data_IF_794640816239
#
_entry.id   IF_794640816239
#
_cell.length_a   1.000
_cell.length_b   1.000
_cell.length_c   1.000
_cell.angle_alpha   90.00
_cell.angle_beta   90.00
_cell.angle_gamma   90.00
#
_symmetry.space_group_name_H-M   'P 1'
#
loop_
_entity.id
_entity.type
_entity.pdbx_description
1 polymer ?
#
# COMPACT_ATOMS: atom_id res chain seq x y z
N UNK A 1 -0.31 17.44 -10.69
CA UNK A 1 0.96 16.68 -10.72
C UNK A 1 1.48 17.55 -9.10
N UNK A 2 0.63 16.71 -7.96
CA UNK A 2 1.43 17.39 -6.35
C UNK A 2 2.77 16.84 -5.92
N UNK A 3 3.65 18.18 -6.49
CA UNK A 3 5.13 17.98 -5.83
C UNK A 3 4.76 17.97 -4.19
N UNK A 4 3.94 18.24 -3.43
CA UNK A 4 3.41 18.65 -2.46
C UNK A 4 3.11 17.66 -1.64
N UNK A 5 3.28 16.28 -2.05
CA UNK A 5 3.25 15.03 -1.70
C UNK A 5 4.33 14.69 -0.45
N UNK A 6 5.65 15.27 -0.57
CA UNK A 6 6.73 15.07 0.03
C UNK A 6 6.86 16.34 1.18
N UNK A 7 6.76 15.55 2.69
CA UNK A 7 7.01 16.40 3.62
C UNK A 7 8.00 17.25 3.44
N UNK A 8 9.31 16.38 2.93
CA UNK A 8 10.34 16.81 3.48
C UNK A 8 10.81 18.19 2.07
N UNK A 9 10.13 17.46 0.92
CA UNK A 9 10.48 18.82 0.26
C UNK A 9 9.77 20.25 0.20
N UNK A 10 8.52 20.07 0.84
CA UNK A 10 7.75 21.13 1.57
C UNK A 10 8.61 21.86 2.52
N UNK A 11 8.79 21.25 3.50
CA UNK A 11 9.97 22.01 4.73
C UNK A 11 11.29 22.62 3.55
N UNK A 12 11.83 22.43 2.42
CA UNK A 12 12.67 23.03 2.16
C UNK A 12 12.39 24.35 1.34
N UNK A 13 10.76 24.35 0.76
CA UNK A 13 10.32 25.39 0.30
C UNK A 13 9.64 26.41 1.35
N UNK A 14 8.99 26.07 2.65
CA UNK A 14 9.01 26.71 3.73
C UNK A 14 10.35 27.78 4.11
N UNK A 15 11.48 27.02 3.96
CA UNK A 15 12.93 27.37 4.83
C UNK A 15 13.29 28.23 3.68
N UNK A 16 12.98 28.00 2.36
CA UNK A 16 13.08 29.51 1.76
C UNK A 16 12.43 30.31 1.18
N UNK A 17 11.26 30.59 2.23
CA UNK A 17 10.56 31.62 2.05
C UNK A 17 9.31 31.73 1.01
N UNK A 18 9.47 30.05 -0.02
CA UNK A 18 8.55 30.23 -1.01
C UNK A 18 6.89 30.05 -0.98
N UNK A 19 6.55 29.40 0.15
CA UNK A 19 5.25 29.04 0.99
C UNK A 19 4.32 30.38 1.04
N UNK A 20 3.38 30.58 0.96
CA UNK A 20 2.07 31.15 1.32
C UNK A 20 1.88 30.85 2.94
N UNK A 21 0.86 32.16 3.10
CA UNK A 21 1.05 31.93 5.15
C UNK A 21 0.20 30.53 5.53
N UNK A 22 -0.36 29.75 4.16
CA UNK A 22 -1.20 28.55 4.80
C UNK A 22 0.20 27.43 4.41
N UNK A 23 1.01 27.67 4.40
CA UNK A 23 1.91 26.64 4.60
C UNK A 23 1.57 25.21 3.18
N UNK A 24 0.84 25.58 2.19
CA UNK A 24 0.42 24.72 1.45
C UNK A 24 0.71 24.93 0.21
N UNK A 25 0.91 26.20 -0.58
CA UNK A 25 0.93 26.90 -1.57
C UNK A 25 2.13 27.27 -2.05
N UNK A 26 2.07 27.74 -2.84
CA UNK A 26 3.91 28.70 -3.30
C UNK A 26 3.23 30.04 -3.37
N UNK A 27 3.94 30.86 -3.11
CA UNK A 27 3.32 32.51 -3.31
C UNK A 27 3.77 32.43 -5.08
N UNK A 28 2.54 33.20 -5.51
CA UNK A 28 2.61 34.18 -6.60
C UNK A 28 4.08 34.42 -7.09
N UNK A 29 4.31 34.09 -8.32
CA UNK A 29 5.41 34.82 -8.89
C UNK A 29 4.91 36.81 -8.82
N UNK A 30 5.79 37.41 -8.70
CA UNK A 30 6.25 38.60 -8.54
C UNK A 30 5.42 39.55 -10.07
N UNK A 31 5.50 39.27 -11.21
CA UNK A 31 5.54 38.97 -12.37
C UNK A 31 4.24 37.97 -12.99
N UNK A 32 3.80 37.75 -13.48
CA UNK A 32 2.86 36.78 -14.35
C UNK A 32 3.51 36.11 -15.20
N UNK A 33 4.62 37.29 -16.24
CA UNK A 33 5.44 36.50 -16.76
C UNK A 33 6.91 36.17 -16.40
N UNK A 34 6.95 36.35 -15.04
CA UNK A 34 7.75 35.57 -14.44
C UNK A 34 7.65 34.29 -14.03
N UNK A 35 9.14 33.35 -13.91
CA UNK A 35 9.08 32.33 -13.01
C UNK A 35 9.70 31.91 -11.93
N UNK A 36 10.17 33.39 -11.40
CA UNK A 36 11.14 33.77 -10.16
C UNK A 36 10.85 32.56 -8.96
N UNK A 37 9.09 32.26 -8.12
CA UNK A 37 9.31 31.76 -7.25
C UNK A 37 9.13 30.51 -7.98
N UNK A 38 8.63 29.98 -9.14
CA UNK A 38 8.24 28.55 -9.75
C UNK A 38 9.69 28.03 -9.62
N UNK A 39 10.50 28.86 -10.51
CA UNK A 39 12.02 28.21 -10.71
C UNK A 39 12.98 28.44 -9.74
N UNK A 40 12.64 29.33 -8.39
CA UNK A 40 13.36 28.79 -7.36
C UNK A 40 13.08 27.47 -6.74
N UNK A 41 11.47 27.30 -6.72
CA UNK A 41 11.07 26.11 -5.91
C UNK A 41 11.59 24.65 -7.00
N UNK A 42 11.81 24.68 -8.16
CA UNK A 42 12.93 24.07 -9.26
C UNK A 42 13.86 23.44 -8.83
N UNK A 43 14.58 24.82 -8.77
CA UNK A 43 16.08 24.71 -7.64
C UNK A 43 16.27 23.68 -6.32
N UNK A 44 15.52 24.19 -5.54
CA UNK A 44 15.08 23.24 -4.47
C UNK A 44 14.96 21.75 -4.73
N UNK A 45 14.22 21.43 -5.65
CA UNK A 45 13.56 20.27 -6.43
C UNK A 45 14.83 19.28 -6.48
N UNK A 46 15.99 19.94 -7.72
CA UNK A 46 16.85 19.90 -8.02
C UNK A 46 18.00 19.50 -7.26
N UNK A 47 18.34 20.53 -6.29
CA UNK A 47 19.27 20.42 -4.66
C UNK A 47 19.33 19.85 -3.60
N UNK A 48 17.84 19.32 -3.75
CA UNK A 48 17.46 18.68 -2.18
C UNK A 48 16.79 17.03 -2.39
N UNK A 49 16.01 17.21 -3.62
CA UNK A 49 15.47 16.32 -3.91
C UNK A 49 16.35 15.00 -5.39
N UNK A 50 17.11 15.82 -6.20
CA UNK A 50 17.02 15.09 -7.13
C UNK A 50 19.36 14.88 -6.70
N UNK A 51 19.50 15.44 -5.85
CA UNK A 51 20.72 16.02 -5.02
C UNK A 51 21.85 16.44 -5.83
N UNK A 52 21.33 17.31 -7.19
CA UNK A 52 22.33 18.38 -7.74
C UNK A 52 23.15 19.15 -7.57
N UNK A 53 24.44 18.91 -7.43
CA UNK A 53 25.15 20.32 -7.06
C UNK A 53 24.60 21.97 -7.39
N UNK A 54 24.70 22.41 -6.19
CA UNK A 54 23.75 24.02 -6.28
C UNK A 54 24.16 24.67 -7.83
N UNK A 55 25.25 24.40 -8.23
CA UNK A 55 25.65 24.95 -9.74
C UNK A 55 24.81 24.48 -10.70
N UNK A 56 24.75 23.33 -10.90
CA UNK A 56 23.82 22.51 -11.74
C UNK A 56 22.63 22.76 -11.45
N UNK A 57 21.84 23.29 -10.27
CA UNK A 57 20.59 23.41 -10.52
C UNK A 57 20.03 24.87 -11.32
N UNK A 58 19.34 24.89 -11.93
CA UNK A 58 18.36 25.82 -13.36
C UNK A 58 17.71 26.48 -13.19
N UNK A 59 16.64 25.81 -12.76
CA UNK A 59 15.22 26.08 -12.22
C UNK A 59 14.39 25.79 -13.36
N UNK A 60 15.02 24.83 -14.47
CA UNK A 60 13.71 24.69 -15.44
C UNK A 60 13.60 23.38 -15.45
N UNK A 61 12.63 22.76 -16.03
CA UNK A 61 11.72 21.61 -16.18
C UNK A 61 11.57 21.46 -17.47
N UNK A 62 12.67 21.07 -18.05
CA UNK A 62 12.71 20.96 -19.54
C UNK A 62 11.40 19.70 -19.98
N UNK A 63 10.67 19.64 -21.03
CA UNK A 63 9.77 18.49 -21.51
C UNK A 63 10.67 17.38 -21.59
N UNK A 64 10.56 16.23 -21.13
CA UNK A 64 11.28 15.14 -20.98
C UNK A 64 12.94 14.85 -20.51
N UNK A 65 12.82 16.12 -19.85
CA UNK A 65 14.73 15.94 -19.34
C UNK A 65 14.38 15.49 -18.63
N UNK A 66 15.40 15.19 -17.52
CA UNK A 66 15.71 14.82 -16.46
C UNK A 66 14.86 15.14 -14.83
N UNK A 67 14.98 16.31 -14.86
CA UNK A 67 13.87 17.24 -13.47
C UNK A 67 12.68 16.58 -14.15
N UNK A 68 11.99 16.60 -15.64
CA UNK A 68 10.67 16.61 -16.00
C UNK A 68 10.42 14.45 -15.45
N UNK A 69 11.52 13.52 -16.11
CA UNK A 69 11.01 12.44 -15.43
C UNK A 69 11.35 12.28 -13.88
N UNK A 70 11.95 13.10 -13.31
CA UNK A 70 12.08 12.99 -11.71
C UNK A 70 10.68 13.14 -11.52
N UNK A 71 10.31 14.00 -11.65
CA UNK A 71 9.13 15.02 -11.47
C UNK A 71 7.68 13.97 -11.80
N UNK A 72 7.82 13.64 -13.05
CA UNK A 72 6.67 12.83 -13.33
C UNK A 72 6.34 11.24 -13.34
N UNK A 73 8.16 10.47 -13.18
CA UNK A 73 8.44 9.21 -12.82
C UNK A 73 8.17 8.69 -14.35
N UNK A 74 8.31 9.40 -15.04
CA UNK A 74 8.02 8.54 -16.93
C UNK A 74 9.22 8.27 -17.35
N UNK A 75 9.68 7.21 -17.22
CA UNK A 75 11.20 6.61 -18.24
C UNK A 75 10.49 6.52 -19.70
N UNK A 76 11.00 7.63 -20.57
CA UNK A 76 10.39 7.45 -21.96
C UNK A 76 10.32 6.77 -22.77
N UNK A 77 10.39 6.45 -23.78
CA UNK A 77 10.39 7.16 -24.86
C UNK A 77 9.38 7.67 -25.49
N UNK A 78 8.61 8.55 -26.41
CA UNK A 78 7.81 8.70 -27.37
C UNK A 78 6.69 9.03 -27.67
N UNK A 79 6.00 10.25 -28.72
CA UNK A 79 4.60 10.59 -29.27
C UNK A 79 3.57 10.09 -28.68
N UNK A 80 2.97 11.23 -28.13
CA UNK A 80 1.37 11.60 -27.60
C UNK A 80 1.34 12.75 -28.03
N UNK A 81 0.79 12.93 -29.07
CA UNK A 81 0.08 14.05 -29.39
C UNK A 81 -1.01 14.44 -28.25
N UNK A 82 -0.77 16.02 -27.85
CA UNK A 82 -1.86 16.51 -26.60
C UNK A 82 -3.47 16.35 -27.06
N UNK A 83 -4.22 15.23 -26.43
CA UNK A 83 -5.66 15.76 -26.49
C UNK A 83 -5.97 16.26 -25.55
N UNK A 84 -7.21 17.19 -25.85
CA UNK A 84 -7.74 18.24 -24.78
C UNK A 84 -7.93 17.48 -23.63
N UNK A 85 -7.50 17.31 -22.31
CA UNK A 85 -7.78 16.96 -21.04
C UNK A 85 -8.70 17.79 -20.49
N UNK A 86 -9.10 18.41 -20.45
CA UNK A 86 -10.42 19.06 -19.80
C UNK A 86 -11.54 18.34 -19.31
N UNK A 87 -12.13 17.08 -20.14
CA UNK A 87 -13.40 16.48 -20.03
C UNK A 87 -12.69 15.11 -19.04
N UNK A 88 -11.44 14.72 -19.20
CA UNK A 88 -10.92 13.41 -18.64
C UNK A 88 -10.14 13.65 -17.53
N UNK A 89 -10.31 14.45 -16.89
CA UNK A 89 -9.02 14.87 -15.88
C UNK A 89 -9.99 14.74 -14.60
N UNK A 90 -11.21 14.27 -14.64
CA UNK A 90 -11.94 13.99 -13.11
C UNK A 90 -11.91 12.34 -13.24
N UNK A 91 -12.58 11.64 -14.25
CA UNK A 91 -12.06 10.17 -14.47
C UNK A 91 -10.95 9.84 -14.01
N UNK A 92 -9.90 10.65 -14.61
CA UNK A 92 -8.12 10.13 -14.41
C UNK A 92 -8.15 10.72 -13.10
N UNK A 93 -8.50 11.45 -12.25
CA UNK A 93 -8.29 11.81 -10.41
C UNK A 93 -8.35 10.73 -9.73
N UNK A 94 -9.96 10.56 -10.08
CA UNK A 94 -10.55 9.14 -9.67
C UNK A 94 -9.43 7.74 -10.38
N UNK A 95 -9.35 7.56 -11.58
CA UNK A 95 -8.17 6.91 -12.02
C UNK A 95 -7.14 7.31 -10.69
N UNK A 96 -6.23 7.90 -10.48
CA UNK A 96 -5.22 8.36 -10.07
C UNK A 96 -5.01 7.99 -8.58
N UNK A 97 -6.09 8.56 -8.18
CA UNK A 97 -6.19 8.09 -6.18
C UNK A 97 -6.37 6.63 -6.13
N UNK A 98 -6.61 5.66 -7.45
CA UNK A 98 -6.91 3.90 -6.94
C UNK A 98 -5.92 3.47 -7.90
N UNK A 99 -5.03 3.88 -8.80
CA UNK A 99 -4.02 3.59 -10.03
C UNK A 99 -3.04 2.94 -10.04
N UNK A 100 -2.30 3.03 -8.08
CA UNK A 100 -1.19 2.56 -8.01
C UNK A 100 -1.46 0.88 -7.59
N UNK A 101 -2.00 0.68 -7.10
CA UNK A 101 -2.39 -0.64 -7.10
C UNK A 101 -3.27 -1.47 -7.43
N UNK A 102 -2.74 -2.55 -7.96
CA UNK A 102 -3.70 -3.33 -9.35
C UNK A 102 -4.49 -4.47 -8.04
N UNK A 103 -6.12 -4.30 -7.68
CA UNK A 103 -6.68 -5.59 -6.76
C UNK A 103 -6.86 -6.84 -7.58
N UNK A 104 -6.61 -7.96 -6.92
CA UNK A 104 -6.59 -8.82 -7.49
C UNK A 104 -7.32 -9.79 -6.36
N UNK A 105 -8.30 -10.63 -7.25
CA UNK A 105 -8.80 -12.06 -6.79
C UNK A 105 -8.33 -13.17 -6.76
N UNK A 106 -7.99 -13.38 -5.66
CA UNK A 106 -7.20 -15.00 -5.33
C UNK A 106 -8.00 -16.17 -6.03
N UNK A 107 -9.04 -15.82 -5.77
CA UNK A 107 -9.73 -16.92 -6.04
C UNK A 107 -9.96 -16.93 -7.62
N UNK A 108 -9.21 -16.14 -8.46
CA UNK A 108 -9.24 -16.83 -9.91
C UNK A 108 -8.23 -17.25 -9.84
N UNK A 109 -7.16 -17.72 -9.33
CA UNK A 109 -6.40 -18.49 -9.43
C UNK A 109 -5.87 -20.23 -9.13
N UNK A 110 -7.29 -20.53 -9.38
CA UNK A 110 -7.08 -22.26 -9.18
C UNK A 110 -6.83 -22.73 -9.98
N UNK A 111 -5.45 -22.89 -10.79
CA UNK A 111 -5.09 -23.76 -11.50
C UNK A 111 -3.61 -23.42 -11.17
N UNK A 112 -3.54 -22.31 -10.63
CA UNK A 112 -1.77 -21.98 -10.03
C UNK A 112 -1.13 -22.33 -9.04
N UNK A 113 -0.92 -23.63 -8.92
CA UNK A 113 0.16 -23.90 -7.96
C UNK A 113 1.06 -23.15 -7.23
N UNK A 114 1.01 -23.12 -5.65
CA UNK A 114 2.27 -22.78 -4.83
C UNK A 114 3.00 -23.52 -4.79
N UNK A 115 4.60 -23.31 -4.50
CA UNK A 115 6.10 -23.72 -4.60
C UNK A 115 5.93 -24.65 -3.19
N UNK A 116 4.60 -25.01 -2.25
CA UNK A 116 4.83 -25.79 -1.09
C UNK A 116 3.73 -27.18 -1.50
N UNK A 117 3.45 -27.96 -0.63
CA UNK A 117 2.68 -28.81 -0.16
C UNK A 117 1.87 -29.01 1.13
N UNK A 118 0.36 -29.19 0.98
CA UNK A 118 0.19 -29.38 2.51
C UNK A 118 -0.45 -30.89 2.78
N UNK A 119 0.00 -31.20 3.76
CA UNK A 119 -0.40 -32.80 3.71
C UNK A 119 0.09 -33.45 2.62
N UNK A 120 0.99 -33.66 1.80
CA UNK A 120 1.73 -33.84 0.75
C UNK A 120 0.43 -33.59 -0.69
N UNK A 121 -0.27 -32.39 -0.61
CA UNK A 121 -1.10 -32.58 -1.63
C UNK A 121 -0.46 -30.89 -2.50
N UNK A 122 -0.20 -30.33 -3.42
CA UNK A 122 -0.08 -29.35 -4.14
C UNK A 122 -1.08 -27.94 -3.46
N UNK A 123 -0.64 -27.43 -3.09
CA UNK A 123 -2.11 -25.95 -2.88
C UNK A 123 -2.05 -24.74 -3.77
N UNK A 124 -3.20 -24.23 -4.05
CA UNK A 124 -2.99 -23.36 -5.49
C UNK A 124 -3.13 -21.91 -4.19
N UNK A 125 -3.24 -21.07 -5.11
CA UNK A 125 -3.18 -19.30 -4.99
C UNK A 125 -4.75 -18.72 -4.75
N UNK A 126 -5.65 -20.11 -5.37
CA UNK A 126 -7.00 -19.98 -4.63
C UNK A 126 -7.15 -20.21 -3.58
N UNK A 127 -6.17 -21.22 -3.18
CA UNK A 127 -6.68 -21.77 -1.37
C UNK A 127 -5.90 -21.14 -0.41
N UNK A 128 -4.56 -20.43 -0.93
CA UNK A 128 -3.53 -20.01 0.45
C UNK A 128 -2.84 -19.44 -0.22
N UNK A 129 -3.00 -17.97 -1.22
CA UNK A 129 -2.22 -17.21 -1.81
C UNK A 129 -2.55 -16.20 -1.31
N UNK A 130 -3.19 -15.70 -0.31
CA UNK A 130 -3.94 -14.05 0.09
C UNK A 130 -2.47 -13.43 0.52
N UNK A 131 -1.72 -13.73 1.14
CA UNK A 131 -0.30 -12.65 1.69
C UNK A 131 0.48 -12.55 0.21
N UNK A 132 0.43 -13.78 -0.65
CA UNK A 132 1.24 -13.30 -2.01
C UNK A 132 0.13 -12.63 -2.79
N UNK A 133 -0.57 -12.54 -3.16
CA UNK A 133 -1.59 -11.61 -3.46
C UNK A 133 -1.70 -10.03 -2.89
N UNK A 134 -1.40 -9.79 -1.82
CA UNK A 134 -1.70 -8.49 -1.19
C UNK A 134 0.00 -8.43 -1.22
N UNK A 135 1.32 -8.92 -1.28
CA UNK A 135 2.35 -8.80 -1.62
C UNK A 135 2.63 -8.67 -3.06
N UNK A 136 1.51 -8.75 -4.32
CA UNK A 136 1.70 -8.73 -5.38
C UNK A 136 0.61 -7.33 -5.89
N UNK A 137 0.09 -6.80 -5.10
CA UNK A 137 -0.78 -5.82 -5.12
C UNK A 137 0.08 -4.31 -4.55
N UNK A 138 1.16 -4.97 -3.56
CA UNK A 138 2.03 -3.73 -3.11
C UNK A 138 2.44 -3.46 -4.49
N UNK A 139 3.26 -4.36 -4.60
CA UNK A 139 4.07 -4.39 -5.71
C UNK A 139 3.57 -3.73 -6.96
N UNK A 140 2.68 -3.69 -7.07
CA UNK A 140 2.18 -2.80 -8.10
C UNK A 140 2.22 -1.33 -8.20
N UNK A 141 1.75 -0.99 -6.65
CA UNK A 141 2.18 0.61 -6.48
C UNK A 141 3.06 0.88 -6.18
N UNK A 142 4.21 0.00 -5.67
CA UNK A 142 5.27 0.40 -4.88
C UNK A 142 6.52 -0.22 -4.68
N UNK A 143 6.18 -1.35 -5.50
CA UNK A 143 7.63 -2.05 -6.23
C UNK A 143 8.48 -1.51 -7.09
N UNK A 144 9.39 -2.11 -7.09
CA UNK A 144 10.71 -2.01 -8.19
C UNK A 144 10.88 -3.10 -8.86
N UNK A 145 11.14 -3.07 -10.37
CA UNK A 145 11.57 -4.20 -10.96
C UNK A 145 13.20 -4.55 -10.56
N UNK A 146 13.26 -5.94 -10.53
CA UNK A 146 14.56 -6.55 -9.89
C UNK A 146 15.72 -7.20 -10.91
N UNK A 147 16.33 -7.84 -10.85
CA UNK A 147 16.93 -9.29 -11.86
C UNK A 147 15.80 -9.95 -11.97
N UNK A 148 15.34 -10.48 -10.44
CA UNK A 148 14.28 -11.93 -10.40
C UNK A 148 13.18 -11.28 -11.47
N UNK A 149 12.85 -9.90 -12.14
CA UNK A 149 11.43 -10.15 -12.99
C UNK A 149 11.45 -10.26 -14.27
N UNK A 150 10.44 -10.69 -15.12
CA UNK A 150 10.66 -10.87 -16.47
C UNK A 150 11.33 -9.54 -16.76
N UNK A 151 11.90 -9.89 -17.65
CA UNK A 151 12.52 -8.97 -18.65
C UNK A 151 10.87 -7.95 -19.01
N UNK A 152 11.35 -6.32 -18.92
CA UNK A 152 10.71 -5.38 -19.31
C UNK A 152 8.74 -5.47 -19.16
N UNK A 153 8.96 -6.70 -17.84
CA UNK A 153 7.66 -6.20 -16.89
C UNK A 153 7.79 -5.14 -15.93
N UNK A 154 6.55 -3.97 -15.76
CA UNK A 154 6.06 -3.00 -15.28
C UNK A 154 5.69 -3.51 -13.96
N UNK A 155 5.46 -2.87 -12.79
CA UNK A 155 5.01 -2.65 -11.44
C UNK A 155 3.45 -3.16 -12.12
N UNK A 156 2.74 -2.15 -12.70
CA UNK A 156 1.67 -2.25 -12.90
C UNK A 156 1.24 -3.37 -13.69
N UNK A 157 1.70 -3.78 -14.12
CA UNK A 157 1.13 -5.09 -15.06
C UNK A 157 1.74 -6.90 -14.16
N UNK A 158 2.71 -6.40 -13.16
CA UNK A 158 2.90 -7.87 -12.20
C UNK A 158 1.63 -8.43 -11.74
N UNK A 159 2.10 -9.76 -11.69
CA UNK A 159 0.63 -10.63 -11.61
C UNK A 159 1.04 -11.52 -10.38
N UNK A 160 0.05 -12.14 -9.39
CA UNK A 160 -0.06 -13.36 -8.43
C UNK A 160 1.17 -14.32 -9.47
N UNK A 161 1.08 -14.89 -10.39
CA UNK A 161 1.49 -15.83 -11.48
C UNK A 161 2.76 -15.06 -11.28
N UNK A 162 3.12 -14.15 -11.89
CA UNK A 162 4.46 -13.53 -11.76
C UNK A 162 4.70 -13.33 -10.46
N UNK A 163 4.86 -13.57 -9.63
CA UNK A 163 4.92 -12.69 -7.89
C UNK A 163 5.36 -14.53 -7.53
N UNK A 164 4.74 -15.09 -8.00
CA UNK A 164 4.67 -16.81 -7.13
C UNK A 164 5.63 -17.81 -8.40
N UNK A 165 5.56 -17.32 -9.53
CA UNK A 165 7.07 -17.84 -10.49
C UNK A 165 8.24 -16.97 -9.95
N UNK A 166 8.39 -16.04 -9.40
CA UNK A 166 9.49 -15.39 -8.74
C UNK A 166 10.20 -16.09 -7.57
N UNK A 167 8.97 -16.35 -6.16
CA UNK A 167 9.11 -17.49 -5.66
C UNK A 167 9.38 -18.65 -4.93
N UNK A 168 8.64 -19.19 -6.35
CA UNK A 168 9.21 -20.48 -6.90
C UNK A 168 10.67 -20.69 -6.82
N UNK A 169 10.99 -19.94 -8.29
CA UNK A 169 12.74 -19.99 -8.89
C UNK A 169 13.74 -19.58 -7.73
N UNK A 170 13.35 -18.62 -6.35
CA UNK A 170 13.87 -18.14 -5.67
C UNK A 170 14.16 -18.81 -4.30
N UNK A 171 13.35 -20.18 -4.36
CA UNK A 171 13.15 -20.97 -2.45
C UNK A 171 12.65 -20.27 -1.82
N UNK A 172 11.50 -19.09 -2.14
CA UNK A 172 10.98 -18.50 -1.16
C UNK A 172 9.70 -19.09 -0.33
N UNK A 173 9.65 -20.63 -1.08
CA UNK A 173 8.40 -21.07 -0.27
C UNK A 173 9.61 -22.25 1.02
N UNK A 174 8.75 -22.66 2.16
CA UNK A 174 8.98 -24.00 2.93
C UNK A 174 7.94 -24.68 3.22
N UNK A 175 8.01 -25.44 4.01
CA UNK A 175 6.71 -26.36 4.48
C UNK A 175 5.67 -25.89 5.23
N UNK A 176 6.09 -24.48 5.90
CA UNK A 176 5.36 -23.49 6.51
C UNK A 176 4.32 -22.47 5.48
N UNK A 177 4.80 -22.86 4.31
CA UNK A 177 4.15 -22.19 3.14
C UNK A 177 4.98 -20.65 2.59
N UNK A 178 4.89 -19.64 2.54
CA UNK A 178 5.38 -18.22 2.20
C UNK A 178 6.36 -17.85 2.44
N UNK A 179 7.39 -17.36 2.59
CA UNK A 179 8.66 -16.63 3.42
C UNK A 179 8.34 -15.28 2.97
N UNK A 180 7.78 -14.23 3.30
CA UNK A 180 7.92 -13.00 2.77
C UNK A 180 8.99 -11.84 2.95
N UNK A 181 10.04 -12.23 3.62
CA UNK A 181 11.73 -11.43 3.96
C UNK A 181 12.55 -11.94 2.56
N UNK A 182 12.10 -12.64 2.00
CA UNK A 182 12.83 -13.00 0.78
C UNK A 182 12.28 -12.75 -0.36
N UNK A 183 10.87 -12.63 -0.49
CA UNK A 183 10.26 -12.26 -1.41
C UNK A 183 10.30 -10.77 -2.04
N UNK A 184 9.51 -10.14 -0.65
CA UNK A 184 9.85 -8.94 -0.73
C UNK A 184 10.93 -7.89 -1.40
N UNK A 185 12.11 -8.60 -0.68
CA UNK A 185 13.07 -7.60 -1.83
C UNK A 185 13.07 -8.18 -3.22
N UNK A 186 12.40 -9.22 -3.88
CA UNK A 186 12.91 -9.90 -4.65
C UNK A 186 11.81 -8.85 -5.58
N UNK A 187 10.65 -8.65 -5.08
CA UNK A 187 9.92 -7.77 -5.67
C UNK A 187 9.64 -6.28 -5.68
N UNK A 188 11.26 -6.20 -5.03
CA UNK A 188 11.68 -4.50 -4.83
C UNK A 188 10.97 -3.44 -3.68
N UNK A 189 10.41 -4.29 -2.73
CA UNK A 189 9.64 -3.70 -1.70
C UNK A 189 11.10 -4.29 -0.07
N UNK A 190 10.66 -3.34 0.68
CA UNK A 190 11.54 -3.95 2.30
C UNK A 190 10.42 -4.41 2.94
N UNK A 191 10.30 -5.28 3.90
CA UNK A 191 9.05 -5.59 4.75
C UNK A 191 9.91 -6.05 6.04
N UNK A 192 8.92 -5.29 6.89
CA UNK A 192 8.94 -5.22 8.55
C UNK A 192 7.88 -6.09 8.74
N UNK A 193 7.98 -7.38 10.13
CA UNK A 193 6.71 -7.59 10.67
C UNK A 193 6.35 -7.50 11.66
N UNK A 194 5.18 -7.59 12.28
CA UNK A 194 4.92 -7.01 13.60
C UNK A 194 3.92 -8.10 14.06
N UNK A 195 3.80 -8.02 15.44
CA UNK A 195 2.39 -9.27 16.07
C UNK A 195 3.53 -10.30 17.21
N UNK A 196 2.76 -11.87 17.46
CA UNK A 196 2.91 -12.48 18.33
C UNK A 196 3.85 -13.65 17.68
N UNK A 197 4.02 -13.57 16.40
CA UNK A 197 4.51 -15.01 15.84
C UNK A 197 5.92 -15.07 16.01
N UNK A 198 6.42 -16.04 15.45
CA UNK A 198 7.86 -16.24 15.20
C UNK A 198 8.96 -15.90 14.52
N UNK A 199 8.22 -14.82 13.88
CA UNK A 199 9.35 -14.27 12.81
C UNK A 199 8.95 -13.02 12.98
N UNK A 200 7.83 -12.27 13.85
CA UNK A 200 7.65 -10.94 14.34
C UNK A 200 8.16 -10.40 15.06
N UNK A 201 8.40 -8.62 15.09
CA UNK A 201 8.78 -8.02 16.04
C UNK A 201 7.78 -8.12 16.63
N UNK A 202 8.31 -7.28 18.25
CA UNK A 202 7.03 -7.35 19.00
C UNK A 202 6.05 -5.97 18.69
N UNK A 203 5.32 -6.24 18.89
CA UNK A 203 3.88 -5.00 18.26
C UNK A 203 4.18 -3.34 19.30
N UNK A 204 4.77 -2.26 18.24
CA UNK A 204 4.70 -1.25 19.76
C UNK A 204 3.85 -0.62 20.48
N UNK A 205 4.44 0.10 21.11
CA UNK A 205 3.03 0.46 22.60
C UNK A 205 1.88 1.08 21.61
N UNK A 206 2.09 1.59 20.54
CA UNK A 206 1.06 2.07 20.18
C UNK A 206 1.16 2.03 18.38
N UNK A 207 0.52 0.42 18.31
CA UNK A 207 0.60 0.20 16.69
C UNK A 207 -0.11 0.51 15.68
N UNK A 208 -1.68 1.48 15.60
CA UNK A 208 -2.67 2.04 15.40
C UNK A 208 -1.53 3.53 14.37
N UNK A 209 -0.99 3.95 15.61
CA UNK A 209 -0.66 5.09 15.28
C UNK A 209 1.04 4.20 14.36
N UNK A 210 1.37 3.47 14.91
CA UNK A 210 2.92 3.44 13.69
C UNK A 210 2.34 2.72 12.69
N UNK A 211 1.24 2.27 12.36
CA UNK A 211 0.74 1.52 10.98
C UNK A 211 1.03 3.38 10.26
N UNK A 212 -0.48 4.04 10.83
CA UNK A 212 -0.90 5.10 10.09
C UNK A 212 0.37 6.11 9.90
N UNK A 213 1.24 6.15 10.68
CA UNK A 213 2.34 6.71 10.26
C UNK A 213 3.25 6.25 8.99
N UNK A 214 3.19 4.93 9.28
CA UNK A 214 3.69 4.05 8.14
C UNK A 214 3.22 4.94 6.47
N UNK A 215 1.84 4.34 6.70
CA UNK A 215 0.97 5.30 5.36
C UNK A 215 0.94 6.52 5.08
N UNK A 216 1.49 7.39 6.08
CA UNK A 216 1.60 8.56 5.66
C UNK A 216 2.89 8.89 5.24
N UNK A 217 3.92 7.94 5.76
CA UNK A 217 5.27 8.21 5.31
C UNK A 217 5.23 7.88 3.34
N UNK A 218 4.21 7.38 3.09
CA UNK A 218 4.04 6.61 1.80
C UNK A 218 4.22 5.01 1.75
N UNK A 219 4.61 4.79 2.68
CA UNK A 219 4.64 3.22 2.75
C UNK A 219 2.78 2.42 2.79
N UNK A 220 2.80 1.25 3.11
CA UNK A 220 1.50 0.31 2.90
C UNK A 220 1.46 -0.76 3.82
N UNK A 221 0.44 -1.35 4.25
CA UNK A 221 0.36 -2.18 5.42
C UNK A 221 -0.54 -3.24 4.78
N UNK A 222 0.14 -4.32 4.90
CA UNK A 222 -0.41 -5.90 4.63
C UNK A 222 -1.07 -6.46 6.05
N UNK A 223 -2.11 -6.35 6.08
CA UNK A 223 -2.29 -6.29 7.40
C UNK A 223 -3.28 -8.25 7.71
N UNK A 224 -2.65 -8.47 8.37
CA UNK A 224 -3.42 -9.75 8.60
C UNK A 224 -4.48 -9.43 10.00
N UNK A 225 -6.20 -10.29 9.31
CA UNK A 225 -6.96 -9.96 9.27
C UNK A 225 -7.42 -11.37 10.17
N UNK A 226 -8.07 -11.63 11.80
CA UNK A 226 -9.27 -12.82 12.24
C UNK A 226 -10.18 -12.06 11.86
N UNK A 227 -11.20 -13.37 11.51
CA UNK A 227 -12.54 -13.25 10.78
C UNK A 227 -13.73 -14.28 11.14
N UNK A 228 -12.94 -15.29 11.74
CA UNK A 228 -13.65 -16.61 12.27
C UNK A 228 -14.45 -16.40 14.11
N UNK A 229 -15.62 -16.70 13.86
CA UNK A 229 -16.18 -16.05 15.37
C UNK A 229 -16.09 -17.59 15.66
N UNK A 230 -16.06 -17.24 16.58
CA UNK A 230 -16.18 -18.66 18.22
C UNK A 230 -16.52 -20.19 17.84
N UNK A 231 -17.60 -20.08 16.85
CA UNK A 231 -18.09 -21.36 16.65
C UNK A 231 -17.34 -21.93 15.35
N UNK A 232 -16.72 -21.64 14.91
CA UNK A 232 -15.59 -22.21 14.26
C UNK A 232 -14.05 -22.51 14.69
N UNK A 233 -14.05 -23.67 15.58
CA UNK A 233 -12.74 -24.52 15.44
C UNK A 233 -11.52 -23.86 16.46
N UNK A 234 -11.30 -22.94 17.44
CA UNK A 234 -10.14 -22.35 17.63
C UNK A 234 -9.39 -21.70 16.59
N UNK A 235 -9.52 -21.89 15.60
CA UNK A 235 -8.47 -21.11 14.23
C UNK A 235 -9.17 -19.86 14.19
N UNK A 236 -8.21 -18.25 14.66
CA UNK A 236 -8.27 -17.30 13.88
C UNK A 236 -7.81 -17.34 12.37
N UNK A 237 -9.56 -16.61 11.51
CA UNK A 237 -9.68 -16.68 10.63
C UNK A 237 -7.93 -16.04 10.18
N UNK A 238 -7.39 -16.56 9.47
CA UNK A 238 -6.13 -16.80 8.51
C UNK A 238 -6.20 -15.77 6.98
N UNK A 239 -6.41 -14.34 6.96
CA UNK A 239 -6.24 -14.05 5.56
C UNK A 239 -5.33 -12.49 6.15
N UNK A 240 -5.39 -11.94 4.61
CA UNK A 240 -4.27 -10.67 4.60
C UNK A 240 -4.66 -10.13 3.65
N UNK A 241 -4.99 -8.59 3.90
CA UNK A 241 -5.42 -7.81 3.09
C UNK A 241 -4.66 -6.53 3.10
N UNK A 242 -4.61 -5.74 2.03
CA UNK A 242 -3.68 -4.50 1.95
C UNK A 242 -4.31 -3.49 1.71
N UNK A 243 -3.45 -2.77 3.24
CA UNK A 243 -4.30 -1.16 3.62
C UNK A 243 -3.24 -0.13 2.90
N UNK A 244 -3.83 0.61 1.85
CA UNK A 244 -2.76 1.58 0.96
C UNK A 244 -2.83 2.74 1.76
N UNK A 245 -3.86 3.31 1.70
CA UNK A 245 -4.05 4.85 1.61
C UNK A 245 -4.70 5.34 2.86
N UNK A 246 -4.49 6.87 3.56
CA UNK A 246 -5.65 7.24 4.39
C UNK A 246 -7.04 7.73 3.75
N UNK A 247 -8.12 7.11 3.79
CA UNK A 247 -9.20 7.20 3.24
C UNK A 247 -9.80 8.67 3.24
N UNK A 248 -10.35 9.16 1.85
CA UNK A 248 -10.62 10.67 2.08
C UNK A 248 -11.53 11.11 2.78
N UNK A 249 -12.57 10.24 3.34
CA UNK A 249 -13.71 10.22 3.76
C UNK A 249 -13.89 10.43 5.41
N UNK A 250 -15.13 11.35 5.93
CA UNK A 250 -15.50 11.14 7.05
C UNK A 250 -15.68 9.87 7.72
N UNK A 251 -16.20 10.24 9.00
CA UNK A 251 -16.62 9.06 10.05
C UNK A 251 -15.65 7.67 10.39
N UNK A 252 -16.30 6.84 10.10
CA UNK A 252 -15.67 5.37 10.81
C UNK A 252 -14.65 4.94 9.32
N UNK A 253 -14.54 5.15 8.27
CA UNK A 253 -13.70 4.98 7.19
C UNK A 253 -12.24 5.90 7.34
N UNK A 254 -11.40 5.29 7.76
CA UNK A 254 -10.09 5.91 7.84
C UNK A 254 -9.00 5.70 7.07
N UNK A 255 -9.07 3.94 6.16
CA UNK A 255 -7.97 3.96 5.36
C UNK A 255 -8.73 3.13 4.37
N UNK A 256 -8.24 3.35 2.77
CA UNK A 256 -8.47 2.25 1.58
C UNK A 256 -7.83 1.53 1.94
N UNK A 257 -8.48 -0.56 1.33
CA UNK A 257 -7.71 -0.90 1.34
C UNK A 257 -8.29 -2.10 0.29
N UNK A 258 -7.73 -2.97 -0.43
CA UNK A 258 -7.67 -4.19 -0.88
C UNK A 258 -7.66 -5.64 -0.42
N UNK A 259 -9.20 -5.95 -0.26
CA UNK A 259 -9.03 -7.62 0.22
C UNK A 259 -9.16 -8.60 -1.03
N UNK A 260 -8.14 -9.61 -1.13
CA UNK A 260 -7.38 -10.59 -2.33
C UNK A 260 -8.68 -11.58 -2.21
N UNK A 261 -9.70 -11.89 -1.44
CA UNK A 261 -10.49 -12.78 -1.46
C UNK A 261 -11.60 -12.54 -2.42
N UNK A 262 -11.77 -10.82 -2.87
CA UNK A 262 -13.19 -10.58 -3.11
C UNK A 262 -12.51 -10.06 -4.69
N UNK A 263 -10.62 -9.62 -4.54
CA UNK A 263 -10.39 -8.40 -5.29
C UNK A 263 -10.75 -7.20 -5.16
N UNK A 264 -10.77 -6.53 -4.53
CA UNK A 264 -11.97 -5.56 -4.35
C UNK A 264 -11.75 -4.39 -3.18
N UNK A 265 -12.26 -2.88 -3.60
CA UNK A 265 -12.05 -2.28 -2.37
C UNK A 265 -12.53 -2.09 -1.44
N UNK A 266 -11.72 -2.09 0.06
CA UNK A 266 -12.76 -2.17 1.09
C UNK A 266 -12.37 -0.83 1.99
N UNK A 267 -12.99 -0.52 2.98
CA UNK A 267 -12.34 0.79 3.87
C UNK A 267 -11.73 -0.18 5.21
N UNK A 268 -10.85 0.43 5.91
CA UNK A 268 -10.50 0.17 7.53
C UNK A 268 -10.98 1.10 8.29
N UNK A 269 -11.43 1.00 9.52
CA UNK A 269 -11.28 1.77 10.64
C UNK A 269 -10.35 1.40 12.13
N UNK A 270 -10.06 2.38 12.65
CA UNK A 270 -9.27 2.93 14.04
C UNK A 270 -10.29 2.44 14.75
N UNK A 271 -11.68 2.79 14.56
CA UNK A 271 -12.91 2.40 15.48
C UNK A 271 -13.25 0.95 15.17
N UNK A 272 -12.96 0.42 17.19
CA UNK A 272 -13.66 -0.92 17.25
C UNK A 272 -15.19 -0.67 17.30
N UNK A 273 -15.94 -0.01 17.23
CA UNK A 273 -17.21 -0.27 16.87
C UNK A 273 -17.53 -0.58 14.96
N UNK A 274 -16.66 -0.23 14.66
CA UNK A 274 -16.70 -0.53 13.19
C UNK A 274 -16.94 -2.53 13.03
N UNK A 275 -16.67 -3.16 14.20
CA UNK A 275 -16.47 -4.36 14.72
C UNK A 275 -17.48 -5.06 15.73
N UNK A 276 -18.52 -5.33 15.67
CA UNK A 276 -19.11 -5.66 17.30
C UNK A 276 -18.71 -7.05 17.60
N UNK A 277 -18.06 -7.92 17.00
CA UNK A 277 -17.36 -9.10 17.18
C UNK A 277 -16.07 -8.68 18.01
N UNK A 278 -15.62 -7.44 18.06
CA UNK A 278 -14.81 -7.14 19.08
C UNK A 278 -14.78 -6.36 19.96
N UNK A 279 -15.67 -5.90 20.17
CA UNK A 279 -16.91 -5.60 21.08
C UNK A 279 -16.55 -6.69 22.25
N UNK A 280 -17.79 -7.63 21.73
CA UNK A 280 -18.36 -8.68 22.18
C UNK A 280 -16.60 -9.20 22.83
N UNK A 281 -15.72 -9.32 22.46
CA UNK A 281 -14.48 -10.30 22.95
C UNK A 281 -14.14 -9.38 23.95
N UNK A 282 -14.24 -8.31 23.42
CA UNK A 282 -13.66 -7.23 24.83
C UNK A 282 -14.02 -7.60 25.99
N UNK A 283 -15.55 -7.35 26.19
CA UNK A 283 -16.79 -7.61 26.74
C UNK A 283 -16.13 -9.13 27.70
N UNK A 284 -16.91 -9.94 26.67
CA UNK A 284 -16.12 -11.56 27.21
C UNK A 284 -14.83 -11.68 28.28
N UNK A 285 -13.84 -10.84 28.01
CA UNK A 285 -12.71 -10.99 28.43
C UNK A 285 -12.46 -10.14 29.78
N UNK A 286 -13.53 -8.83 29.81
CA UNK A 286 -13.17 -8.34 31.18
C UNK A 286 -14.35 -8.77 31.63
N UNK A 287 -14.98 -9.55 31.38
CA UNK A 287 -15.94 -10.74 32.05
C UNK A 287 -15.13 -12.21 32.93
N UNK A 288 -14.41 -12.39 31.84
CA UNK A 288 -13.34 -13.74 32.22
C UNK A 288 -11.73 -13.13 31.68
N UNK A 289 -10.87 -12.79 32.67
CA UNK A 289 -9.56 -12.61 32.11
C UNK A 289 -8.94 -13.82 31.96
N UNK A 290 -9.30 -15.36 32.09
CA UNK A 290 -8.88 -16.38 31.26
C UNK A 290 -9.06 -16.63 29.78
N UNK A 291 -10.29 -15.36 29.37
CA UNK A 291 -10.26 -16.06 27.85
C UNK A 291 -9.20 -15.69 27.42
N UNK A 292 -8.82 -15.18 26.12
CA UNK A 292 -7.47 -14.91 24.89
C UNK A 292 -8.43 -13.96 24.52
N UNK A 293 -7.37 -12.86 24.70
CA UNK A 293 -8.40 -11.30 24.03
C UNK A 293 -6.68 -11.12 23.35
N UNK A 294 -7.04 -10.94 21.67
CA UNK A 294 -6.36 -10.77 20.67
C UNK A 294 -6.91 -9.16 20.60
N UNK A 295 -6.05 -8.41 20.90
CA UNK A 295 -6.31 -6.91 21.29
C UNK A 295 -6.19 -6.70 19.42
N UNK A 296 -7.25 -6.13 18.42
CA UNK A 296 -7.05 -5.63 17.19
C UNK A 296 -6.98 -4.29 17.38
N UNK A 297 -6.17 -3.56 15.91
CA UNK A 297 -5.87 -2.47 15.94
C UNK A 297 -6.22 -1.01 14.80
N UNK A 298 -7.43 -2.04 13.75
CA UNK A 298 -7.77 -1.59 12.36
C UNK A 298 -8.84 -2.73 12.47
N UNK A 299 -10.10 -2.50 12.30
CA UNK A 299 -11.46 -3.12 11.92
C UNK A 299 -11.84 -2.79 10.40
N UNK A 300 -12.68 -4.12 9.82
CA UNK A 300 -12.79 -3.84 8.34
C UNK A 300 -14.40 -3.37 8.30
N UNK A 301 -14.45 -2.31 7.20
CA UNK A 301 -15.25 -1.77 6.94
C UNK A 301 -15.53 -2.39 5.30
N UNK A 302 -16.90 -3.11 5.16
CA UNK A 302 -17.53 -3.71 4.15
C UNK A 302 -17.78 -3.06 2.79
N UNK A 303 -17.04 -4.09 1.90
CA UNK A 303 -17.17 -3.32 0.45
C UNK A 303 -18.33 -3.33 -0.14
N UNK A 304 -18.92 -2.13 -1.22
CA UNK A 304 -20.32 -2.04 -1.05
C UNK A 304 -20.24 -3.23 -2.41
N UNK A 305 -19.26 -3.17 -3.05
CA UNK A 305 -18.98 -4.30 -4.59
C UNK A 305 -18.75 -5.71 -3.90
N UNK A 306 -18.75 -6.12 -3.07
CA UNK A 306 -18.57 -7.55 -2.72
C UNK A 306 -19.86 -8.18 -1.90
N UNK A 307 -19.74 -9.52 -2.42
CA UNK A 307 -21.12 -10.11 -2.39
C UNK A 307 -21.40 -10.41 -0.70
N UNK A 308 -22.80 -10.55 -0.15
CA UNK A 308 -22.96 -10.53 1.46
C UNK A 308 -22.79 -11.36 2.09
N UNK A 309 -22.41 -12.52 1.44
CA UNK A 309 -21.60 -12.87 2.23
C UNK A 309 -20.13 -12.78 2.54
N UNK A 310 -19.40 -11.97 1.47
CA UNK A 310 -18.11 -11.70 1.90
C UNK A 310 -17.91 -10.53 2.72
N UNK A 311 -18.84 -9.24 3.01
CA UNK A 311 -19.54 -7.99 3.49
C UNK A 311 -19.74 -8.78 4.75
N UNK A 312 -19.90 -9.52 5.29
CA UNK A 312 -20.44 -10.43 6.70
C UNK A 312 -18.74 -10.79 7.10
N UNK A 313 -17.74 -11.06 6.82
CA UNK A 313 -16.76 -11.98 6.95
C UNK A 313 -15.74 -9.99 6.85
N UNK A 314 -15.74 -9.24 5.82
CA UNK A 314 -15.06 -8.05 6.17
C UNK A 314 -15.63 -7.01 7.26
N UNK A 315 -16.71 -7.41 7.61
CA UNK A 315 -16.81 -6.47 8.69
C UNK A 315 -16.51 -7.40 10.19
N UNK A 316 -16.29 -8.49 10.00
CA UNK A 316 -15.45 -8.98 11.27
C UNK A 316 -14.19 -8.80 11.25
N UNK A 317 -13.59 -8.78 10.07
CA UNK A 317 -11.80 -8.22 10.39
C UNK A 317 -11.19 -7.33 11.37
N UNK A 318 -10.23 -8.27 11.53
CA UNK A 318 -9.61 -7.64 13.46
C UNK A 318 -8.03 -7.80 12.65
N UNK A 319 -7.37 -6.37 12.55
CA UNK A 319 -5.91 -6.70 12.49
C UNK A 319 -5.57 -7.27 13.57
N UNK A 320 -4.84 -7.79 13.65
CA UNK A 320 -4.18 -8.62 15.21
C UNK A 320 -2.64 -8.75 14.89
N UNK A 321 -1.74 -8.78 13.65
CA UNK A 321 -0.89 -8.59 12.91
C UNK A 321 -0.37 -7.83 11.56
N UNK A 322 0.83 -7.43 11.68
CA UNK A 322 0.78 -6.31 10.12
C UNK A 322 2.26 -6.57 9.71
N UNK A 323 2.14 -6.39 8.61
CA UNK A 323 3.38 -6.16 7.58
C UNK A 323 3.56 -4.70 7.52
N UNK A 324 4.72 -4.04 7.70
CA UNK A 324 4.79 -2.75 7.01
C UNK A 324 5.92 -2.82 5.65
N UNK A 325 5.61 -2.20 4.52
CA UNK A 325 6.05 -2.36 3.48
C UNK A 325 6.17 -1.49 2.70
N UNK A 326 7.51 -0.87 2.41
CA UNK A 326 7.83 0.56 1.26
C UNK A 326 8.70 0.04 0.31
N UNK A 327 8.96 0.70 -0.59
CA UNK A 327 9.81 0.93 -1.72
C UNK A 327 11.51 0.42 -1.28
N UNK A 328 12.04 -0.46 -1.94
CA UNK A 328 13.34 -0.30 -1.82
C UNK A 328 13.77 0.64 -2.34
#
# INVERSE_FOLDING_TARGET
MHIFGNSRFREHCEDAGLLTADGFSLMPDPDPASAAITGSAVVQFQNKIMLWAFERCDGRVDPRGKTWTALTGAVGPGNINPVDSAPVMAPIRDALGNAGFKAYNQGAYKSEKLGYQRGGKDVTIAQEGCFLCVLTMAATGIGRPTSAWPKGLLAKDLTPVHADKIAKDNNCYSEDGLNPFTLSPLLGMSIERFGAGRWDKPLPANPTDHAEGHIAAGGVVAAHVDYKDKHSDRSLGDHWVLVTNKASGSGLHHFDAIDPSGGVWMGMSKNSAACMRDTDLLTEWLADPSKEYHRAYFFGIPSPNSITQRQAYQSNYRMVRYCLLSSS
#
